data_IF_669604610635
#
_entry.id   IF_669604610635
#
_cell.length_a   1.000
_cell.length_b   1.000
_cell.length_c   1.000
_cell.angle_alpha   90.00
_cell.angle_beta   90.00
_cell.angle_gamma   90.00
#
_symmetry.space_group_name_H-M   'P 1'
#
loop_
_entity.id
_entity.type
_entity.pdbx_description
1 polymer ?
#
# COMPACT_ATOMS: atom_id res chain seq x y z
N UNK A 1 -11.31 -19.15 -4.27
CA UNK A 1 -12.06 -17.76 -3.45
C UNK A 1 -12.58 -16.54 -4.62
N UNK A 2 -13.54 -16.00 -3.99
CA UNK A 2 -14.79 -15.14 -4.65
C UNK A 2 -14.05 -13.37 -4.86
N UNK A 3 -14.32 -12.51 -5.57
CA UNK A 3 -13.87 -11.45 -5.42
C UNK A 3 -14.35 -10.87 -4.09
N UNK A 4 -15.18 -10.96 -3.76
CA UNK A 4 -15.14 -10.07 -2.75
C UNK A 4 -14.75 -10.36 -1.37
N UNK A 5 -14.08 -11.92 -1.45
CA UNK A 5 -12.83 -12.45 -0.59
C UNK A 5 -11.52 -11.42 -0.46
N UNK A 6 -11.15 -11.36 -1.93
CA UNK A 6 -10.05 -10.43 -1.98
C UNK A 6 -10.22 -8.77 -1.93
N UNK A 7 -11.76 -8.33 -2.10
CA UNK A 7 -11.72 -7.11 -2.21
C UNK A 7 -11.32 -6.96 -0.49
N UNK A 8 -12.02 -7.86 0.16
CA UNK A 8 -12.30 -7.35 2.45
C UNK A 8 -10.83 -7.72 2.29
N UNK A 9 -9.83 -8.87 1.88
CA UNK A 9 -8.79 -9.23 2.87
C UNK A 9 -7.51 -7.80 1.89
N UNK A 10 -7.87 -7.57 0.67
CA UNK A 10 -6.99 -6.20 -0.16
C UNK A 10 -7.29 -4.84 0.86
N UNK A 11 -8.73 -4.23 1.24
CA UNK A 11 -9.09 -3.23 2.48
C UNK A 11 -8.06 -3.66 3.51
N UNK A 12 -8.42 -4.33 4.08
CA UNK A 12 -8.27 -5.11 5.43
C UNK A 12 -6.55 -5.19 5.78
N UNK A 13 -5.55 -5.34 4.39
CA UNK A 13 -4.16 -5.25 4.65
C UNK A 13 -4.09 -3.78 4.31
N UNK A 14 -4.38 -3.02 3.38
CA UNK A 14 -4.22 -1.47 3.32
C UNK A 14 -4.55 -0.74 5.15
N UNK A 15 -5.70 -1.13 5.51
CA UNK A 15 -6.03 -0.13 6.83
C UNK A 15 -5.10 -0.48 7.76
N UNK A 16 -4.34 -2.33 7.81
CA UNK A 16 -2.98 -2.75 9.00
C UNK A 16 -2.27 -1.49 8.46
N UNK A 17 -1.41 -1.50 7.34
CA UNK A 17 -0.12 -1.03 6.79
C UNK A 17 -0.41 0.51 6.88
N UNK A 18 -1.61 1.09 6.41
CA UNK A 18 -1.52 2.40 7.04
C UNK A 18 -1.21 2.86 8.68
N UNK A 19 -2.06 1.77 9.69
CA UNK A 19 -2.08 1.71 11.21
C UNK A 19 0.16 1.70 11.60
N UNK A 20 0.27 0.46 10.84
CA UNK A 20 1.53 0.30 11.11
C UNK A 20 2.53 1.11 10.31
N UNK A 21 2.22 2.16 9.87
CA UNK A 21 3.36 3.19 9.34
C UNK A 21 2.92 3.89 9.59
N UNK A 22 2.30 4.67 10.15
CA UNK A 22 1.99 5.71 11.34
C UNK A 22 2.56 5.18 12.64
N UNK A 23 2.49 4.36 13.27
CA UNK A 23 3.45 3.69 14.34
C UNK A 23 4.94 3.96 14.13
N UNK A 24 4.82 3.07 12.63
CA UNK A 24 7.20 3.22 12.06
C UNK A 24 7.14 4.62 12.05
N UNK A 25 6.91 5.93 11.90
CA UNK A 25 7.10 6.92 11.61
C UNK A 25 7.00 8.16 12.79
N UNK A 26 6.07 7.76 13.74
CA UNK A 26 5.22 9.07 15.30
C UNK A 26 6.18 8.08 16.45
N UNK A 27 6.93 7.01 16.78
CA UNK A 27 6.73 6.01 17.74
C UNK A 27 8.11 5.14 17.97
N UNK A 28 8.49 5.03 18.97
CA UNK A 28 9.87 4.21 18.85
C UNK A 28 9.23 2.67 18.45
N UNK A 29 9.45 2.42 17.47
CA UNK A 29 8.99 0.76 16.90
C UNK A 29 9.44 -0.09 17.00
N UNK A 30 8.63 -1.18 17.61
CA UNK A 30 8.78 -2.59 17.75
C UNK A 30 9.16 -3.17 16.50
N UNK A 31 10.05 -4.00 16.70
CA UNK A 31 10.55 -5.28 15.88
C UNK A 31 9.11 -5.52 15.25
N UNK A 32 8.08 -6.39 16.10
CA UNK A 32 7.20 -6.25 15.44
C UNK A 32 6.33 -5.59 14.37
N UNK A 33 5.98 -4.48 14.68
CA UNK A 33 5.61 -3.01 13.62
C UNK A 33 6.43 -3.23 12.63
N UNK A 34 7.86 -3.09 12.89
CA UNK A 34 8.69 -3.01 11.19
C UNK A 34 7.91 -4.41 10.71
N UNK A 35 8.36 -5.65 11.37
CA UNK A 35 8.33 -6.84 10.43
C UNK A 35 6.69 -6.89 10.09
N UNK A 36 5.65 -6.71 10.65
CA UNK A 36 4.26 -6.35 10.49
C UNK A 36 4.35 -5.40 9.37
N UNK A 37 4.61 -4.25 9.01
CA UNK A 37 4.50 -3.26 7.86
C UNK A 37 5.00 -3.60 6.69
N UNK A 38 6.22 -4.19 6.34
CA UNK A 38 6.21 -5.08 5.62
C UNK A 38 5.74 -6.10 5.13
N UNK A 39 5.12 -7.05 5.84
CA UNK A 39 4.46 -8.50 5.39
C UNK A 39 3.26 -7.76 5.19
N UNK A 40 2.31 -6.61 5.60
CA UNK A 40 1.09 -6.14 4.86
C UNK A 40 1.21 -5.69 3.61
N UNK A 41 2.56 -5.19 3.66
CA UNK A 41 2.66 -3.89 2.10
C UNK A 41 2.64 -5.09 1.36
N UNK A 42 3.21 -6.65 1.26
CA UNK A 42 3.56 -7.40 0.71
C UNK A 42 2.04 -8.16 0.28
N UNK A 43 1.18 -7.99 1.14
CA UNK A 43 -0.16 -8.74 0.96
C UNK A 43 -1.19 -7.62 0.33
N UNK A 44 -1.08 -6.53 0.50
CA UNK A 44 -1.49 -5.48 -0.20
C UNK A 44 -1.41 -6.27 -1.82
N UNK A 45 0.08 -6.33 -2.50
CA UNK A 45 0.13 -7.20 -3.80
C UNK A 45 -0.29 -8.11 -4.22
N UNK A 46 -0.17 -9.18 -3.20
CA UNK A 46 -1.06 -10.42 -3.09
C UNK A 46 -2.25 -10.38 -3.43
N UNK A 47 -3.10 -9.78 -2.29
CA UNK A 47 -4.41 -9.84 -2.33
C UNK A 47 -4.93 -8.45 -3.84
N UNK A 48 -3.94 -7.77 -4.10
CA UNK A 48 -4.62 -6.82 -5.40
C UNK A 48 -3.91 -7.87 -6.44
N UNK A 49 -3.44 -8.25 -6.65
CA UNK A 49 -3.25 -9.29 -7.56
C UNK A 49 -4.17 -10.21 -7.85
N UNK A 50 -4.99 -11.26 -6.72
CA UNK A 50 -5.97 -11.77 -6.66
C UNK A 50 -7.28 -11.03 -7.23
N UNK A 51 -7.24 -9.93 -6.85
CA UNK A 51 -8.53 -9.10 -7.51
C UNK A 51 -8.29 -8.99 -8.70
N UNK A 52 -7.36 -8.50 -9.29
CA UNK A 52 -7.09 -8.13 -10.74
C UNK A 52 -7.38 -9.82 -11.40
N UNK A 53 -7.02 -11.09 -11.39
CA UNK A 53 -7.42 -12.48 -11.68
C UNK A 53 -8.80 -12.44 -11.37
N UNK A 54 -9.39 -11.91 -10.76
CA UNK A 54 -11.40 -11.92 -10.95
C UNK A 54 -11.81 -10.84 -11.79
N UNK A 55 -11.45 -9.87 -12.36
CA UNK A 55 -11.87 -8.84 -13.08
C UNK A 55 -11.90 -9.20 -14.43
N UNK A 56 -10.53 -10.29 -14.48
CA UNK A 56 -10.18 -10.81 -15.98
C UNK A 56 -8.86 -9.74 -16.92
N UNK A 57 -8.01 -9.26 -16.01
CA UNK A 57 -7.19 -8.62 -16.15
C UNK A 57 -5.80 -9.82 -16.06
N UNK A 58 -5.39 -9.97 -17.16
CA UNK A 58 -4.35 -10.88 -17.48
C UNK A 58 -3.04 -10.15 -17.74
N UNK A 59 -1.99 -10.61 -16.61
CA UNK A 59 -0.49 -10.43 -16.84
C UNK A 59 0.32 -10.43 -17.98
N UNK A 60 -0.23 -11.25 -18.87
CA UNK A 60 0.46 -11.74 -20.28
C UNK A 60 0.49 -10.25 -21.24
N UNK A 61 -0.67 -9.39 -21.33
CA UNK A 61 -1.24 -8.38 -22.35
C UNK A 61 -0.47 -6.60 -21.77
N UNK A 62 -0.23 -6.99 -20.61
CA UNK A 62 0.41 -5.92 -19.98
C UNK A 62 -0.51 -5.49 -19.07
N UNK A 63 -0.50 -4.71 -17.88
CA UNK A 63 -1.35 -3.98 -17.18
C UNK A 63 -1.78 -2.77 -17.37
N UNK A 64 -3.09 -2.45 -17.20
CA UNK A 64 -3.70 -1.32 -17.68
C UNK A 64 -3.16 -0.23 -16.84
N UNK A 65 -3.37 1.19 -17.15
CA UNK A 65 -2.61 2.38 -16.70
C UNK A 65 -2.78 2.37 -15.61
N UNK A 66 -3.82 2.37 -14.54
CA UNK A 66 -4.15 2.93 -13.89
C UNK A 66 -4.15 1.55 -12.49
N UNK A 67 -3.73 0.55 -12.77
CA UNK A 67 -3.37 -0.97 -11.95
C UNK A 67 -1.77 -0.41 -12.45
N UNK A 68 -1.47 -0.57 -12.85
CA UNK A 68 0.73 0.18 -12.87
C UNK A 68 0.93 1.07 -12.20
N UNK A 69 0.26 2.43 -11.93
CA UNK A 69 0.55 3.58 -11.24
C UNK A 69 0.20 3.52 -9.86
N UNK A 70 -1.22 2.54 -9.56
CA UNK A 70 -1.76 2.17 -8.32
C UNK A 70 -0.71 1.01 -7.84
N UNK A 71 -0.09 -0.08 -8.85
CA UNK A 71 1.60 -0.50 -8.16
C UNK A 71 1.97 0.13 -7.85
N UNK A 72 2.79 1.16 -8.43
CA UNK A 72 3.81 2.30 -8.27
C UNK A 72 3.73 2.62 -7.06
N UNK A 73 2.12 3.01 -6.48
CA UNK A 73 2.21 4.15 -5.67
C UNK A 73 2.99 3.29 -4.52
N UNK A 74 2.37 1.72 -4.34
CA UNK A 74 1.91 1.05 -2.99
C UNK A 74 3.55 0.70 -2.93
N UNK A 75 4.30 -0.49 -4.30
CA UNK A 75 5.79 0.03 -3.58
C UNK A 75 6.59 0.79 -3.36
N UNK A 76 6.22 2.26 -3.36
CA UNK A 76 6.70 3.61 -3.02
C UNK A 76 6.85 4.14 -1.94
N UNK A 77 5.34 3.79 -1.38
CA UNK A 77 5.02 3.62 0.23
C UNK A 77 5.97 2.50 1.10
N UNK A 78 5.82 1.40 0.23
CA UNK A 78 6.54 0.39 0.61
C UNK A 78 8.06 0.61 1.20
N UNK A 79 8.66 1.13 0.42
CA UNK A 79 9.82 1.59 0.87
C UNK A 79 10.31 2.74 1.44
N UNK A 80 9.27 3.98 1.32
CA UNK A 80 9.33 4.74 1.69
C UNK A 80 9.30 5.30 3.27
N UNK A 81 8.62 4.55 3.49
CA UNK A 81 7.67 3.92 5.20
C UNK A 81 8.98 3.94 6.12
N UNK A 82 9.28 2.86 5.88
CA UNK A 82 10.51 1.90 6.20
C UNK A 82 12.04 3.42 6.50
N UNK A 83 11.99 3.94 5.03
CA UNK A 83 13.47 4.72 4.93
C UNK A 83 13.51 5.68 6.03
N UNK A 84 12.15 6.33 5.90
CA UNK A 84 12.12 7.57 6.64
C UNK A 84 12.26 7.67 7.76
N UNK A 85 11.03 6.21 8.23
CA UNK A 85 11.06 6.23 9.90
C UNK A 85 12.10 6.05 10.27
N UNK A 86 13.40 5.69 9.68
CA UNK A 86 15.00 5.32 9.84
C UNK A 86 16.33 6.33 9.71
N UNK A 87 15.30 7.56 8.73
CA UNK A 87 16.44 7.86 8.29
C UNK A 87 16.11 9.65 7.79
N UNK A 88 15.23 10.07 8.09
CA UNK A 88 14.60 11.04 8.34
C UNK A 88 14.25 11.88 9.57
N UNK A 89 14.63 13.22 9.89
CA UNK A 89 14.28 13.95 10.92
C UNK A 89 12.54 14.19 11.08
N UNK A 90 11.91 14.69 12.07
CA UNK A 90 11.40 14.73 12.24
C UNK A 90 9.66 15.44 11.47
N UNK A 91 10.29 16.78 11.07
CA UNK A 91 9.75 17.52 9.93
C UNK A 91 9.57 17.02 8.52
N UNK A 92 10.48 15.57 8.10
CA UNK A 92 10.72 14.37 7.03
C UNK A 92 9.49 13.67 7.37
N UNK A 93 9.44 13.17 8.68
CA UNK A 93 8.29 11.79 8.97
C UNK A 93 6.68 12.67 8.83
N UNK A 94 6.84 13.89 9.65
CA UNK A 94 5.51 14.19 8.83
C UNK A 94 5.01 13.99 7.58
N UNK A 95 6.35 15.15 7.10
CA UNK A 95 6.15 14.94 5.44
C UNK A 95 5.51 13.93 4.38
N UNK A 96 6.42 12.89 5.18
CA UNK A 96 6.14 11.43 4.77
C UNK A 96 4.19 11.05 5.17
N UNK A 97 3.99 11.41 6.09
CA UNK A 97 2.28 11.37 6.86
C UNK A 97 1.43 11.62 5.86
N UNK A 98 2.04 12.67 5.39
CA UNK A 98 1.16 14.00 4.48
C UNK A 98 1.10 13.21 2.96
N UNK A 99 2.46 13.06 2.30
CA UNK A 99 2.39 12.16 1.29
C UNK A 99 1.72 10.60 1.57
N UNK A 100 1.82 9.65 2.63
CA UNK A 100 0.86 8.68 3.01
C UNK A 100 -0.68 8.86 2.44
N UNK A 101 -1.08 9.85 2.97
CA UNK A 101 -2.76 9.83 2.79
C UNK A 101 -2.59 10.60 1.21
N UNK A 102 -2.34 11.19 1.11
CA UNK A 102 -2.40 11.79 -0.92
C UNK A 102 -1.89 10.69 -1.27
N UNK A 103 -1.23 10.06 -1.29
CA UNK A 103 -1.29 9.20 -2.32
C UNK A 103 -1.69 7.94 -2.06
N UNK A 104 -2.48 7.49 -1.12
CA UNK A 104 -3.21 6.32 -0.96
C UNK A 104 -4.72 7.09 -1.17
N UNK A 105 -4.88 8.11 -1.26
CA UNK A 105 -6.40 8.86 -1.65
C UNK A 105 -6.00 8.52 -3.09
N UNK A 106 -4.87 9.14 -3.61
CA UNK A 106 -4.91 9.01 -5.19
C UNK A 106 -4.99 7.42 -5.89
N UNK A 107 -4.47 6.74 -5.20
CA UNK A 107 -4.48 5.19 -5.45
C UNK A 107 -5.94 4.57 -4.97
N UNK A 108 -6.82 5.57 -4.20
CA UNK A 108 -8.36 4.50 -4.07
C UNK A 108 -8.93 5.39 -5.50
N UNK A 109 -8.46 6.89 -5.89
CA UNK A 109 -9.31 7.71 -6.65
C UNK A 109 -9.03 6.53 -8.23
N UNK A 110 -7.84 6.76 -8.28
CA UNK A 110 -7.56 5.61 -9.61
C UNK A 110 -8.33 4.09 -9.82
N UNK A 111 -8.56 3.73 -8.79
CA UNK A 111 -9.60 2.39 -8.38
C UNK A 111 -10.49 2.69 -9.18
N UNK A 112 -11.84 3.62 -8.82
CA UNK A 112 -12.87 4.07 -9.03
C UNK A 112 -12.72 4.50 -10.57
N UNK A 113 -11.73 5.83 -11.09
CA UNK A 113 -12.12 6.16 -12.38
C UNK A 113 -11.63 4.96 -13.42
N UNK A 114 -10.48 4.64 -12.89
CA UNK A 114 -9.81 3.66 -13.81
C UNK A 114 -9.81 4.36 -15.20
N UNK A 115 -8.71 5.10 -15.18
CA UNK A 115 -8.49 5.99 -16.51
C UNK A 115 -7.12 4.84 -17.72
#
# INVERSE_FOLDING_TARGET
>A
MSYEFYKILHLFMIFSFLVLSVLNLTTVPSKMVKIGNGVVSFLILVAGMGLLARIGVSHGAGFPTWVTLKMVIWLLLAVLIPVAGKRFPEAGKKGTLVAMVVLSAVAAALAITKP
#
